data_IF_884293968539
#
_entry.id   IF_884293968539
#
_cell.length_a   1.000
_cell.length_b   1.000
_cell.length_c   1.000
_cell.angle_alpha   90.00
_cell.angle_beta   90.00
_cell.angle_gamma   90.00
#
_symmetry.space_group_name_H-M   'P 1'
#
loop_
_entity.id
_entity.type
_entity.pdbx_description
1 polymer ?
#
# COMPACT_ATOMS: atom_id res chain seq x y z
N UNK A 1 22.33 11.86 37.18
CA UNK A 1 22.23 9.96 38.01
C UNK A 1 20.58 9.41 37.14
N UNK A 2 20.51 9.39 35.68
CA UNK A 2 19.67 8.95 34.65
C UNK A 2 18.57 7.93 35.46
N UNK A 3 17.14 8.83 35.63
CA UNK A 3 16.47 7.81 36.23
C UNK A 3 16.01 6.31 35.35
N UNK A 4 16.24 5.41 35.29
CA UNK A 4 15.56 4.10 34.53
C UNK A 4 14.39 4.44 35.51
N UNK A 5 12.88 4.34 34.68
CA UNK A 5 11.30 4.32 35.32
C UNK A 5 11.36 3.20 34.39
N UNK A 6 11.12 1.93 35.45
CA UNK A 6 10.71 0.62 35.12
C UNK A 6 9.14 1.04 34.76
N UNK A 7 9.17 1.29 33.11
CA UNK A 7 7.90 1.01 33.09
C UNK A 7 7.05 -0.51 32.55
N UNK A 8 6.45 -0.45 33.91
CA UNK A 8 5.69 -2.27 33.81
C UNK A 8 4.27 -1.88 32.98
N UNK A 9 4.10 -1.55 31.94
CA UNK A 9 2.89 -1.04 30.93
C UNK A 9 1.65 -2.11 31.95
N UNK A 10 0.57 -1.44 32.67
CA UNK A 10 -0.94 -2.42 33.11
C UNK A 10 -1.32 -2.86 31.78
N UNK A 11 -1.85 -3.95 32.11
CA UNK A 11 -3.09 -4.38 31.05
C UNK A 11 -3.86 -3.83 30.47
N UNK A 12 -4.05 -1.99 30.76
CA UNK A 12 -4.86 -1.70 30.02
C UNK A 12 -4.14 -0.70 29.23
N UNK A 13 -2.82 -0.07 29.70
CA UNK A 13 -1.83 0.68 28.91
C UNK A 13 -1.35 -0.38 27.72
N UNK A 14 -1.50 -1.53 27.55
CA UNK A 14 -1.32 -2.23 26.74
C UNK A 14 -2.92 -2.40 25.97
N UNK A 15 -3.68 -2.53 26.28
CA UNK A 15 -4.99 -2.44 25.66
C UNK A 15 -5.33 -1.46 25.13
N UNK A 16 -5.02 -0.30 25.15
CA UNK A 16 -5.09 1.15 24.64
C UNK A 16 -3.92 1.04 23.86
N UNK A 17 -2.73 0.70 23.63
CA UNK A 17 -1.45 0.61 22.82
C UNK A 17 -1.76 -0.71 21.59
N UNK A 18 -2.22 -1.87 21.70
CA UNK A 18 -2.89 -2.52 20.64
C UNK A 18 -3.87 -2.09 20.31
N UNK A 19 -5.09 -1.69 20.51
CA UNK A 19 -6.47 -1.08 19.94
C UNK A 19 -5.57 -0.36 19.00
N UNK A 20 -4.78 0.99 19.29
CA UNK A 20 -3.95 1.67 18.57
C UNK A 20 -3.00 0.97 17.54
N UNK A 21 -2.16 0.71 17.57
CA UNK A 21 -1.93 -0.47 16.51
C UNK A 21 -2.90 -1.45 15.52
N UNK A 22 -3.88 -1.69 16.04
CA UNK A 22 -5.17 -2.33 15.20
C UNK A 22 -5.52 -1.36 14.47
N UNK A 23 -6.21 -0.62 14.81
CA UNK A 23 -6.43 0.60 13.82
C UNK A 23 -5.44 1.15 12.85
N UNK A 24 -4.08 1.59 13.09
CA UNK A 24 -3.72 1.55 12.36
C UNK A 24 -3.06 0.55 11.69
N UNK A 25 -3.30 -0.96 11.44
CA UNK A 25 -2.93 -2.11 10.48
C UNK A 25 -4.27 -2.17 9.54
N UNK A 26 -5.54 -1.80 9.92
CA UNK A 26 -6.59 -1.73 9.00
C UNK A 26 -6.46 -0.17 7.97
N UNK A 27 -5.29 0.64 7.88
CA UNK A 27 -5.21 1.68 6.86
C UNK A 27 -4.21 0.97 5.47
N UNK A 28 -3.86 -0.10 6.12
CA UNK A 28 -3.07 -0.64 4.52
C UNK A 28 -3.81 -1.41 3.20
N UNK A 29 -5.42 -1.62 3.95
CA UNK A 29 -6.13 -2.08 2.90
C UNK A 29 -6.79 -1.42 2.46
N UNK A 30 -7.43 -0.89 1.95
CA UNK A 30 -8.48 -0.32 0.49
C UNK A 30 -8.09 1.52 0.99
N UNK A 31 -6.65 1.46 0.60
CA UNK A 31 -5.53 2.98 0.36
C UNK A 31 -4.98 2.80 -0.96
N UNK A 32 -5.04 4.06 -1.14
CA UNK A 32 -3.34 3.92 -2.08
C UNK A 32 -2.16 4.41 -1.31
N UNK A 33 -1.21 3.42 -2.04
CA UNK A 33 -0.03 3.54 -1.67
C UNK A 33 1.13 3.38 -2.64
N UNK A 34 1.86 4.65 -2.65
CA UNK A 34 3.32 4.24 -3.34
C UNK A 34 3.77 3.25 -3.43
N UNK A 35 4.46 2.60 -4.30
CA UNK A 35 5.10 1.12 -4.70
C UNK A 35 6.41 1.72 -5.25
N UNK A 36 7.53 0.86 -5.47
CA UNK A 36 8.63 0.59 -6.89
C UNK A 36 8.03 -0.64 -6.76
N UNK A 37 8.55 -0.53 -8.77
CA UNK A 37 8.62 -1.77 -9.72
C UNK A 37 10.40 -2.40 -9.13
N UNK A 38 10.12 -3.74 -8.23
CA UNK A 38 11.35 -4.60 -8.31
C UNK A 38 11.63 -5.50 -9.37
N UNK A 39 10.70 -5.37 -10.55
CA UNK A 39 10.76 -6.73 -11.27
C UNK A 39 9.66 -6.73 -12.56
N UNK A 40 9.81 -6.84 -13.79
CA UNK A 40 8.86 -6.85 -14.70
C UNK A 40 8.75 -8.14 -15.20
N UNK A 41 8.04 -9.17 -15.91
CA UNK A 41 8.10 -10.69 -15.94
C UNK A 41 7.11 -10.60 -16.62
N UNK A 42 7.24 -10.26 -18.10
CA UNK A 42 6.58 -10.73 -19.54
C UNK A 42 5.45 -10.07 -19.25
N UNK A 43 4.55 -10.23 -18.90
CA UNK A 43 2.69 -9.34 -18.66
C UNK A 43 2.84 -8.99 -17.66
N UNK A 44 3.48 -9.08 -16.46
CA UNK A 44 3.24 -9.01 -14.75
C UNK A 44 4.14 -8.22 -14.60
N UNK A 45 3.97 -6.51 -13.89
CA UNK A 45 4.82 -6.38 -12.74
C UNK A 45 4.89 -6.18 -11.68
N UNK A 46 5.54 -6.75 -10.73
CA UNK A 46 6.16 -7.08 -9.71
C UNK A 46 6.44 -5.13 -8.69
N UNK A 47 5.72 -5.13 -7.92
CA UNK A 47 6.09 -3.84 -6.86
C UNK A 47 5.86 -3.97 -5.90
N UNK A 48 6.67 -3.76 -5.05
CA UNK A 48 7.26 -3.57 -3.60
C UNK A 48 6.53 -2.09 -2.77
N UNK A 49 5.41 -2.42 -2.00
CA UNK A 49 5.07 -1.35 -1.70
C UNK A 49 5.47 -1.43 -0.16
N UNK A 50 6.47 -1.81 0.51
CA UNK A 50 6.69 -1.63 1.82
C UNK A 50 6.00 -2.48 2.43
N UNK A 51 5.21 -3.22 2.25
CA UNK A 51 4.82 -4.50 2.73
C UNK A 51 5.40 -5.68 2.91
N UNK A 52 4.82 -6.73 3.76
CA UNK A 52 5.57 -8.07 3.69
C UNK A 52 4.83 -8.92 2.67
N UNK A 53 4.22 -8.60 1.68
CA UNK A 53 4.32 -8.82 0.36
C UNK A 53 4.34 -8.26 -0.77
N UNK A 54 4.93 -8.54 -1.71
CA UNK A 54 5.18 -7.99 -3.06
C UNK A 54 3.80 -8.28 -3.74
N UNK A 55 3.65 -7.15 -4.20
CA UNK A 55 2.35 -6.70 -5.52
C UNK A 55 2.52 -7.38 -6.78
N UNK A 56 1.81 -8.42 -7.53
CA UNK A 56 1.72 -8.12 -8.95
C UNK A 56 0.52 -7.56 -9.83
N UNK A 57 0.72 -7.04 -10.68
CA UNK A 57 -0.12 -6.22 -11.40
C UNK A 57 0.45 -6.16 -12.91
N UNK A 58 -0.80 -6.79 -13.82
CA UNK A 58 -0.52 -6.77 -15.00
C UNK A 58 -0.36 -5.55 -15.96
N UNK A 59 0.51 -5.89 -16.83
CA UNK A 59 1.27 -4.64 -17.43
C UNK A 59 0.09 -4.08 -17.86
N UNK A 60 -1.06 -4.41 -18.53
CA UNK A 60 -2.14 -3.94 -19.08
C UNK A 60 -3.02 -3.18 -18.38
N UNK A 61 -2.55 -3.18 -16.79
CA UNK A 61 -3.32 -2.09 -15.97
C UNK A 61 -2.77 -0.72 -16.16
N UNK A 62 -1.79 -0.56 -16.38
CA UNK A 62 -0.64 0.35 -16.79
C UNK A 62 -0.82 1.23 -18.35
N UNK A 63 -1.84 0.73 -18.91
CA UNK A 63 -1.58 0.68 -20.52
C UNK A 63 -3.11 1.94 -20.83
N UNK A 64 -3.27 2.60 -20.40
CA UNK A 64 -4.25 3.66 -20.75
C UNK A 64 -4.24 5.42 -20.26
N UNK A 65 -2.73 5.55 -19.69
CA UNK A 65 -2.79 6.84 -19.50
C UNK A 65 -1.31 6.95 -19.81
N UNK A 66 -0.97 6.53 -21.02
CA UNK A 66 -0.09 7.06 -21.68
C UNK A 66 1.67 6.88 -21.75
N UNK A 67 2.25 5.41 -21.57
CA UNK A 67 3.32 5.24 -22.04
C UNK A 67 3.39 3.57 -22.12
N UNK A 68 2.22 2.95 -23.11
CA UNK A 68 3.08 1.20 -23.03
C UNK A 68 4.30 1.40 -23.60
N UNK A 69 5.13 1.02 -22.98
CA UNK A 69 6.92 0.92 -22.58
C UNK A 69 7.74 1.53 -21.92
N UNK A 70 7.02 2.58 -21.24
CA UNK A 70 8.02 3.00 -20.39
C UNK A 70 7.87 2.58 -18.48
N UNK A 71 7.19 1.59 -17.73
CA UNK A 71 7.34 0.94 -16.92
C UNK A 71 8.72 0.45 -16.73
N UNK A 72 9.54 1.10 -15.76
CA UNK A 72 11.25 -0.21 -16.08
C UNK A 72 10.98 0.11 -14.56
N UNK A 73 12.10 -1.26 -14.18
CA UNK A 73 12.27 -1.52 -12.91
C UNK A 73 13.17 -0.39 -12.35
N UNK A 74 12.90 0.07 -11.23
CA UNK A 74 13.03 0.99 -10.54
C UNK A 74 12.46 2.31 -10.36
N UNK A 75 10.75 2.29 -10.77
CA UNK A 75 10.03 3.51 -11.45
C UNK A 75 8.72 2.98 -10.28
N UNK A 76 8.68 4.34 -9.98
CA UNK A 76 7.78 4.94 -8.51
C UNK A 76 6.08 4.64 -9.26
N UNK A 77 5.63 3.87 -8.93
CA UNK A 77 3.97 4.00 -9.42
C UNK A 77 2.98 4.04 -7.93
N UNK A 78 1.88 4.59 -8.02
CA UNK A 78 1.07 4.33 -6.73
C UNK A 78 -0.47 3.43 -7.10
N UNK A 79 -0.55 2.78 -6.24
CA UNK A 79 -1.32 1.59 -6.71
C UNK A 79 -2.29 1.31 -5.25
N UNK A 80 -3.45 0.74 -5.89
CA UNK A 80 -4.33 0.50 -4.77
C UNK A 80 -4.30 -1.07 -3.80
N UNK A 81 -4.24 -1.12 -2.65
CA UNK A 81 -4.35 -2.05 -2.13
C UNK A 81 -5.57 -3.19 -1.40
N UNK A 82 -6.20 -3.99 -2.73
CA UNK A 82 -7.32 -4.99 -2.01
C UNK A 82 -7.03 -5.68 -1.34
N UNK A 83 -5.96 -5.94 -1.23
CA UNK A 83 -5.70 -7.61 0.12
C UNK A 83 -4.33 -7.60 0.09
N UNK A 84 -3.78 -7.74 1.85
CA UNK A 84 -2.26 -8.10 1.79
C UNK A 84 -2.07 -8.85 1.27
N UNK A 85 -3.20 -10.19 1.32
CA UNK A 85 -2.43 -11.73 1.03
C UNK A 85 -3.68 -12.36 0.46
N UNK A 86 -3.10 -12.41 -0.93
CA UNK A 86 -3.98 -14.08 -1.34
C UNK A 86 -3.66 -15.76 -0.78
N UNK A 87 -4.37 -16.29 -1.60
CA UNK A 87 -4.07 -17.66 -1.23
C UNK A 87 -2.47 -18.36 -1.42
N UNK A 88 -2.19 -17.27 -2.51
CA UNK A 88 -0.56 -17.69 -3.09
C UNK A 88 0.46 -17.23 -2.21
N UNK A 89 -0.02 -16.12 -1.22
CA UNK A 89 0.69 -15.02 -0.62
C UNK A 89 1.34 -13.89 -1.54
N UNK A 90 0.45 -13.56 -2.55
CA UNK A 90 0.49 -11.79 -2.95
C UNK A 90 -0.23 -11.20 -2.58
N UNK A 91 -0.14 -9.76 -2.91
CA UNK A 91 -1.02 -8.75 -2.19
C UNK A 91 -1.73 -8.43 -4.04
N UNK A 92 -2.40 -8.52 -3.84
CA UNK A 92 -4.08 -8.25 -4.97
C UNK A 92 -4.08 -6.67 -5.06
N UNK A 93 -3.38 -5.92 -5.82
CA UNK A 93 -3.41 -4.14 -5.64
C UNK A 93 -3.82 -4.13 -7.31
N UNK A 94 -4.37 -3.22 -7.31
CA UNK A 94 -4.87 -2.29 -8.93
C UNK A 94 -4.24 -0.74 -9.14
N UNK A 95 -4.06 -0.13 -10.27
CA UNK A 95 -3.27 0.81 -10.66
C UNK A 95 -4.69 1.42 -10.93
N UNK A 96 -5.83 1.21 -11.77
CA UNK A 96 -7.18 1.16 -12.35
C UNK A 96 -7.94 2.00 -11.26
N UNK A 97 -7.87 1.65 -9.73
CA UNK A 97 -8.91 1.61 -8.47
C UNK A 97 -8.02 2.51 -8.02
N UNK A 98 -6.66 2.74 -7.98
CA UNK A 98 -6.09 3.99 -7.44
C UNK A 98 -5.74 5.33 -7.81
N UNK A 99 -6.29 5.19 -9.86
CA UNK A 99 -6.68 6.84 -10.10
C UNK A 99 -7.96 6.92 -10.00
N UNK A 100 -8.84 6.08 -9.77
CA UNK A 100 -10.32 6.03 -8.92
C UNK A 100 -10.38 7.38 -7.91
N UNK A 101 -10.08 6.03 -6.71
CA UNK A 101 -9.52 6.85 -5.63
C UNK A 101 -9.06 8.40 -5.23
N UNK A 102 -8.16 8.91 -6.42
CA UNK A 102 -7.36 9.70 -6.11
C UNK A 102 -7.97 10.91 -6.79
N UNK A 103 -8.88 10.37 -7.81
CA UNK A 103 -9.99 11.48 -8.61
C UNK A 103 -10.82 11.95 -7.83
N UNK A 104 -11.50 11.43 -6.70
CA UNK A 104 -12.40 11.16 -5.62
C UNK A 104 -11.94 12.01 -4.92
N UNK A 105 -10.70 11.66 -4.05
CA UNK A 105 -9.93 12.68 -3.20
C UNK A 105 -9.50 14.24 -3.82
N UNK A 106 -9.38 14.38 -4.85
CA UNK A 106 -8.89 15.33 -5.90
C UNK A 106 -10.24 16.22 -5.71
N UNK A 107 -11.87 15.35 -6.27
CA UNK A 107 -12.70 16.00 -5.93
C UNK A 107 -13.26 16.99 -4.48
N UNK A 108 -12.98 15.61 -3.74
CA UNK A 108 -13.83 16.52 -2.52
C UNK A 108 -12.79 18.09 -1.92
N UNK A 109 -11.33 17.38 -2.22
CA UNK A 109 -10.46 18.59 -1.82
C UNK A 109 -10.99 19.93 -2.68
N UNK A 110 -11.86 20.03 -3.75
CA UNK A 110 -11.99 21.34 -4.66
C UNK A 110 -13.53 21.56 -3.95
N UNK A 111 -14.20 21.56 -3.31
CA UNK A 111 -15.37 21.61 -3.08
C UNK A 111 -15.61 21.31 -1.15
N UNK A 112 -14.36 21.82 -0.63
CA UNK A 112 -14.68 22.56 0.96
C UNK A 112 -13.94 23.65 0.95
#
# INVERSE_FOLDING_TARGET
MSQTQSMNPSRKDFADMLDASLLNRGAFEDNVVTGVVTAIEKDVAVIDVGLKTEGRVALKEFGQAGMPGMLKVGDTVEVFVERIENANGEAVISRDKARREEAWDRLEQQFI
#
